data_IF_462390388726
#
_entry.id   IF_462390388726
#
_cell.length_a   1.000
_cell.length_b   1.000
_cell.length_c   1.000
_cell.angle_alpha   90.00
_cell.angle_beta   90.00
_cell.angle_gamma   90.00
#
_symmetry.space_group_name_H-M   'P 1'
#
loop_
_entity.id
_entity.type
_entity.pdbx_description
1 polymer ?
#
# COMPACT_ATOMS: atom_id res chain seq x y z
N UNK A 1 1.75 -20.43 -11.63
CA UNK A 1 1.93 -18.97 -11.99
C UNK A 1 2.23 -19.06 -13.40
N UNK A 2 1.79 -18.11 -14.61
CA UNK A 2 2.12 -17.83 -15.61
C UNK A 2 3.44 -17.94 -16.16
N UNK A 3 3.68 -18.58 -17.06
CA UNK A 3 5.20 -19.15 -17.15
C UNK A 3 5.73 -17.27 -17.56
N UNK A 4 7.31 -17.14 -17.86
CA UNK A 4 7.23 -16.18 -18.55
C UNK A 4 7.72 -16.33 -19.68
N UNK A 5 7.85 -15.78 -20.95
CA UNK A 5 8.26 -15.43 -22.30
C UNK A 5 9.53 -15.09 -22.30
N UNK A 6 10.45 -16.41 -23.38
CA UNK A 6 11.80 -15.41 -23.45
C UNK A 6 11.89 -14.20 -23.92
N UNK A 7 11.11 -13.71 -24.48
CA UNK A 7 11.11 -11.89 -24.85
C UNK A 7 10.82 -11.35 -23.24
N UNK A 8 10.03 -11.73 -22.24
CA UNK A 8 9.45 -11.23 -21.38
C UNK A 8 10.86 -11.34 -20.24
N UNK A 9 11.26 -12.33 -20.18
CA UNK A 9 12.68 -12.90 -19.33
C UNK A 9 13.80 -11.90 -19.60
N UNK A 10 14.22 -12.07 -21.19
CA UNK A 10 14.94 -10.87 -21.41
C UNK A 10 14.86 -9.40 -21.31
N UNK A 11 13.48 -8.95 -21.03
CA UNK A 11 12.69 -7.33 -20.77
C UNK A 11 13.67 -7.25 -19.44
N UNK A 12 13.27 -8.33 -18.84
CA UNK A 12 13.12 -8.40 -17.06
C UNK A 12 14.77 -8.15 -17.14
N UNK A 13 15.07 -8.93 -17.45
CA UNK A 13 17.05 -9.09 -17.20
C UNK A 13 17.62 -7.58 -17.97
N UNK A 14 17.17 -7.36 -19.02
CA UNK A 14 17.89 -6.04 -19.19
C UNK A 14 17.32 -4.96 -18.17
N UNK A 15 16.50 -4.96 -17.57
CA UNK A 15 15.66 -4.04 -16.50
C UNK A 15 16.72 -3.98 -15.60
N UNK A 16 17.01 -5.22 -15.10
CA UNK A 16 17.25 -5.33 -13.89
C UNK A 16 18.83 -5.45 -13.66
N UNK A 17 19.76 -4.96 -14.90
CA UNK A 17 21.25 -4.27 -15.19
C UNK A 17 21.48 -3.17 -14.47
N UNK A 18 22.10 -2.99 -13.57
CA UNK A 18 22.15 -1.24 -12.59
C UNK A 18 22.51 -0.29 -13.27
N UNK A 19 23.48 0.01 -14.49
CA UNK A 19 23.44 1.36 -15.39
C UNK A 19 22.76 1.20 -16.99
N UNK A 20 22.48 2.05 -17.13
CA UNK A 20 22.47 3.37 -16.80
C UNK A 20 20.91 3.75 -15.49
N UNK A 21 21.63 4.12 -13.97
CA UNK A 21 20.49 4.18 -13.09
C UNK A 21 19.40 5.25 -13.43
N UNK A 22 19.88 6.73 -14.02
CA UNK A 22 18.81 7.41 -14.39
C UNK A 22 17.80 6.84 -15.75
N UNK A 23 18.04 6.34 -16.18
CA UNK A 23 17.04 6.05 -17.26
C UNK A 23 15.53 5.29 -16.94
N UNK A 24 14.46 6.32 -17.87
CA UNK A 24 13.24 6.07 -17.09
C UNK A 24 12.62 4.91 -18.20
N UNK A 25 12.18 3.59 -17.42
CA UNK A 25 11.66 2.82 -17.63
C UNK A 25 10.26 2.35 -17.71
N UNK A 26 9.33 2.65 -16.95
CA UNK A 26 8.27 3.04 -17.41
C UNK A 26 7.62 4.38 -16.56
N UNK A 27 6.44 5.06 -16.90
CA UNK A 27 5.93 6.72 -16.82
C UNK A 27 4.01 6.43 -16.90
N UNK A 28 3.65 6.48 -15.63
CA UNK A 28 2.41 6.19 -15.25
C UNK A 28 1.70 6.89 -14.46
N UNK A 29 0.29 7.10 -14.08
CA UNK A 29 0.00 7.53 -12.77
C UNK A 29 0.53 8.66 -12.08
N UNK A 30 1.32 9.81 -12.58
CA UNK A 30 1.97 10.73 -12.53
C UNK A 30 3.43 10.43 -11.77
N UNK A 31 3.85 9.18 -11.50
CA UNK A 31 5.40 8.14 -11.50
C UNK A 31 5.88 8.77 -12.39
N UNK A 32 7.15 8.14 -11.77
CA UNK A 32 8.02 8.01 -13.03
C UNK A 32 9.02 6.72 -12.38
N UNK A 33 9.12 5.58 -12.95
CA UNK A 33 10.22 4.61 -12.64
C UNK A 33 11.64 4.77 -13.39
N UNK A 34 12.38 4.90 -12.56
CA UNK A 34 13.91 5.02 -13.17
C UNK A 34 14.53 2.80 -12.78
N UNK A 35 15.14 2.96 -13.90
CA UNK A 35 15.98 1.62 -13.57
C UNK A 35 16.55 1.31 -11.86
N UNK A 36 17.00 2.85 -11.42
CA UNK A 36 17.57 3.10 -10.00
C UNK A 36 16.32 1.93 -9.10
N UNK A 37 15.08 2.58 -9.45
CA UNK A 37 13.87 1.82 -8.68
C UNK A 37 13.75 0.18 -8.67
N UNK A 38 13.63 0.11 -10.61
CA UNK A 38 13.57 -1.19 -10.70
C UNK A 38 14.74 -2.45 -10.22
N UNK A 39 15.76 -1.76 -9.94
CA UNK A 39 17.32 -2.59 -9.39
C UNK A 39 16.49 -3.33 -8.17
N UNK A 40 16.21 -2.11 -7.07
CA UNK A 40 14.93 -2.63 -6.09
C UNK A 40 14.59 -3.87 -6.01
N UNK A 41 14.22 -4.34 -6.76
CA UNK A 41 13.22 -5.73 -7.47
C UNK A 41 14.06 -6.99 -7.51
N UNK A 42 15.49 -6.46 -7.98
CA UNK A 42 16.66 -7.65 -7.79
C UNK A 42 16.38 -8.56 -6.23
N UNK A 43 17.11 -9.59 -6.78
CA UNK A 43 16.98 -10.57 -5.22
C UNK A 43 17.61 -9.86 -3.93
N UNK A 44 17.38 -9.91 -2.71
CA UNK A 44 18.07 -9.77 -2.00
C UNK A 44 18.10 -8.68 -1.62
N UNK A 45 17.14 -7.42 -2.49
CA UNK A 45 17.34 -5.97 -2.37
C UNK A 45 15.78 -5.41 -1.67
N UNK A 46 16.32 -4.42 -0.96
CA UNK A 46 14.57 -4.36 -0.53
C UNK A 46 14.16 -3.09 -1.08
N UNK A 47 12.90 -3.04 -1.24
CA UNK A 47 11.88 -2.57 -2.87
C UNK A 47 11.86 -0.98 -1.41
N UNK A 48 11.79 0.42 -2.86
CA UNK A 48 11.55 1.43 -2.20
C UNK A 48 10.38 1.73 -2.75
N UNK A 49 9.70 2.81 -1.67
CA UNK A 49 8.30 3.41 -1.75
C UNK A 49 8.21 3.81 -3.69
N UNK A 50 8.82 4.28 -4.83
CA UNK A 50 8.84 4.17 -5.72
C UNK A 50 8.10 3.10 -6.43
N UNK A 51 8.37 2.21 -6.30
CA UNK A 51 8.01 0.76 -7.24
C UNK A 51 6.37 -0.06 -6.27
N UNK A 52 6.48 0.52 -5.02
CA UNK A 52 5.58 0.19 -4.55
C UNK A 52 4.20 0.91 -4.65
N UNK A 53 4.44 2.11 -4.65
CA UNK A 53 3.48 3.51 -5.21
C UNK A 53 2.97 3.40 -6.64
N UNK A 54 3.95 3.15 -7.72
CA UNK A 54 3.50 2.51 -8.93
C UNK A 54 2.58 1.27 -8.66
N UNK A 55 3.25 0.02 -7.90
CA UNK A 55 2.05 -1.12 -8.47
C UNK A 55 0.94 -1.22 -7.48
N UNK A 56 0.83 -0.41 -6.34
CA UNK A 56 -0.74 0.28 -5.57
C UNK A 56 -1.32 1.05 -6.84
N UNK A 57 -0.53 1.96 -7.72
CA UNK A 57 -1.29 2.59 -8.35
C UNK A 57 -1.78 1.92 -9.61
N UNK A 58 -1.18 0.80 -10.05
CA UNK A 58 -1.45 -0.30 -11.15
C UNK A 58 -2.81 -0.88 -10.56
N UNK A 59 -2.92 -1.18 -9.38
CA UNK A 59 -4.02 -2.40 -8.73
C UNK A 59 -5.31 -1.47 -8.49
N UNK A 60 -5.00 -0.08 -8.13
CA UNK A 60 -6.02 0.69 -8.89
C UNK A 60 -6.40 1.29 -9.95
N UNK A 61 -5.90 1.02 -10.93
CA UNK A 61 -6.29 1.17 -11.90
C UNK A 61 -6.91 -0.04 -12.78
N UNK A 62 -6.15 -1.42 -12.78
CA UNK A 62 -7.04 -2.64 -12.52
C UNK A 62 -8.48 -2.34 -12.19
N UNK A 63 -8.93 -2.33 -10.86
CA UNK A 63 -9.77 -1.99 -10.31
C UNK A 63 -10.67 -0.89 -11.19
N UNK A 64 -10.93 -0.21 -11.79
CA UNK A 64 -11.59 0.76 -13.03
C UNK A 64 -12.46 -0.08 -13.59
N UNK A 65 -12.06 -1.42 -14.01
CA UNK A 65 -12.38 -2.31 -14.71
C UNK A 65 -12.80 -3.43 -14.34
N UNK A 66 -12.80 -3.94 -12.91
CA UNK A 66 -13.19 -4.62 -11.67
C UNK A 66 -14.37 -4.45 -11.02
N UNK A 67 -14.82 -5.63 -10.18
CA UNK A 67 -15.78 -5.53 -9.74
C UNK A 67 -15.88 -4.63 -8.24
N UNK A 68 -14.61 -4.32 -7.91
CA UNK A 68 -14.79 -3.45 -6.61
C UNK A 68 -14.00 -1.97 -6.61
N UNK A 69 -14.18 -1.09 -6.61
CA UNK A 69 -13.79 0.20 -6.49
C UNK A 69 -12.59 0.38 -5.20
N UNK A 70 -11.19 0.10 -5.80
CA UNK A 70 -10.11 0.18 -4.77
C UNK A 70 -9.46 1.65 -5.07
N UNK A 71 -9.17 2.14 -3.61
CA UNK A 71 -7.87 3.04 -3.52
C UNK A 71 -6.77 2.80 -2.87
N UNK A 72 -5.80 3.73 -3.20
CA UNK A 72 -4.76 3.29 -2.59
C UNK A 72 -4.41 4.69 -1.96
N UNK A 73 -3.80 4.77 -0.74
CA UNK A 73 -2.93 5.96 -0.24
C UNK A 73 -1.51 5.85 -0.84
N UNK A 74 -0.70 6.34 -0.97
CA UNK A 74 0.75 6.61 -1.34
C UNK A 74 1.39 6.24 0.29
N UNK A 75 2.57 5.37 -0.03
CA UNK A 75 3.27 4.66 1.17
C UNK A 75 3.89 6.32 2.25
N UNK A 76 3.67 7.34 2.03
CA UNK A 76 4.20 8.37 2.97
C UNK A 76 2.67 8.70 3.72
N UNK A 77 1.52 8.32 3.53
CA UNK A 77 0.21 8.60 3.93
C UNK A 77 0.49 8.13 5.37
N UNK A 78 0.89 7.08 5.77
CA UNK A 78 0.93 6.41 7.16
C UNK A 78 1.47 7.03 8.32
N UNK A 79 3.22 7.52 7.77
CA UNK A 79 4.05 8.28 8.15
C UNK A 79 3.38 9.79 8.33
N UNK A 80 2.73 10.48 7.74
CA UNK A 80 2.12 11.50 8.01
C UNK A 80 1.00 11.34 9.09
N UNK A 81 0.55 10.24 8.79
CA UNK A 81 -0.99 10.33 10.05
C UNK A 81 -0.18 10.18 11.60
N UNK A 82 0.70 9.71 11.66
CA UNK A 82 1.32 9.49 12.74
C UNK A 82 2.17 10.79 13.32
N UNK A 83 2.52 11.49 12.26
CA UNK A 83 3.20 12.61 12.78
C UNK A 83 1.69 13.59 13.35
N UNK A 84 1.08 14.39 12.19
CA UNK A 84 0.38 15.41 12.04
C UNK A 84 -1.35 15.17 12.35
N UNK A 85 -1.59 13.76 12.39
CA UNK A 85 -3.08 13.22 12.20
C UNK A 85 -3.84 13.75 10.93
N UNK A 86 -4.95 13.75 11.56
CA UNK A 86 -6.04 13.68 10.32
C UNK A 86 -5.47 15.63 9.80
N UNK A 87 -5.35 16.40 10.97
CA UNK A 87 -5.33 17.82 10.63
C UNK A 87 -3.96 17.88 9.55
N UNK A 88 -2.85 17.41 9.73
CA UNK A 88 -1.90 17.09 8.22
C UNK A 88 -2.44 16.35 6.99
N UNK A 89 -3.40 16.11 7.08
CA UNK A 89 -3.76 15.15 5.76
C UNK A 89 -4.91 15.42 5.13
N UNK A 90 -5.65 16.59 5.92
CA UNK A 90 -7.16 17.06 4.95
C UNK A 90 -7.18 17.40 3.46
N UNK A 91 -5.98 17.85 3.18
CA UNK A 91 -5.55 18.04 1.25
C UNK A 91 -5.84 16.26 0.61
N UNK A 92 -5.04 15.51 1.30
CA UNK A 92 -4.83 14.85 0.58
C UNK A 92 -6.13 13.76 -0.05
N UNK A 93 -7.43 14.03 0.45
CA UNK A 93 -8.19 13.33 0.38
C UNK A 93 -9.22 14.49 -0.39
N UNK A 94 -8.82 15.87 -0.76
CA UNK A 94 -9.76 16.67 -1.17
C UNK A 94 -10.69 16.40 -2.15
N UNK A 95 -10.04 15.89 -3.39
CA UNK A 95 -10.75 15.39 -4.62
C UNK A 95 -11.72 14.32 -4.53
N UNK A 96 -11.68 13.36 -3.51
CA UNK A 96 -12.14 12.07 -3.22
C UNK A 96 -12.70 11.90 -1.81
N UNK A 97 -13.91 11.11 -1.89
CA UNK A 97 -14.46 10.69 -0.89
C UNK A 97 -14.03 8.88 -0.48
N UNK A 98 -13.48 8.56 0.04
CA UNK A 98 -13.03 7.37 0.70
C UNK A 98 -13.63 6.16 0.88
N UNK A 99 -15.00 7.01 1.02
CA UNK A 99 -16.07 5.51 1.51
C UNK A 99 -17.10 5.33 0.59
N UNK A 100 -16.50 6.03 -0.19
CA UNK A 100 -17.37 5.67 -2.18
C UNK A 100 -16.72 4.31 -2.83
N UNK A 101 -15.47 3.64 -2.12
CA UNK A 101 -14.94 2.76 -2.36
C UNK A 101 -15.08 1.63 -1.61
N UNK A 102 -14.54 0.08 -2.19
CA UNK A 102 -14.70 -0.96 -1.47
C UNK A 102 -13.68 -1.36 -1.13
N UNK A 103 -12.85 -1.12 -0.57
CA UNK A 103 -11.53 -1.10 -0.06
C UNK A 103 -10.94 -0.10 -0.51
N UNK A 104 -9.84 0.17 0.86
CA UNK A 104 -8.66 1.56 1.07
C UNK A 104 -7.87 -0.02 1.33
N UNK A 105 -6.61 0.83 0.19
CA UNK A 105 -4.96 0.14 0.86
C UNK A 105 -4.18 0.83 1.54
N UNK A 106 -3.56 0.99 2.39
CA UNK A 106 -2.81 1.76 3.42
C UNK A 106 -1.59 0.93 3.36
N UNK A 107 -0.19 0.86 2.32
CA UNK A 107 1.27 0.72 2.28
C UNK A 107 1.23 1.76 3.59
N UNK A 108 2.48 0.42 4.58
CA UNK A 108 2.44 1.17 6.02
C UNK A 108 4.48 0.43 6.35
N UNK A 109 4.95 1.65 6.24
CA UNK A 109 6.59 1.73 6.51
C UNK A 109 6.94 2.28 7.77
N UNK A 110 7.63 0.94 8.56
CA UNK A 110 7.52 1.06 10.01
C UNK A 110 9.22 0.27 9.97
N UNK A 111 10.41 1.15 10.95
CA UNK A 111 11.40 0.20 10.96
C UNK A 111 11.89 -0.17 10.17
N UNK A 112 12.35 -0.11 8.92
CA UNK A 112 12.50 -0.60 7.80
C UNK A 112 12.02 -1.99 7.43
N UNK A 113 10.22 -2.21 7.96
CA UNK A 113 9.74 -2.47 7.24
C UNK A 113 8.61 -2.47 6.32
N UNK A 114 7.86 -3.09 5.36
CA UNK A 114 6.68 -2.82 4.60
C UNK A 114 6.30 -3.91 5.23
N UNK A 115 4.40 -3.40 5.14
CA UNK A 115 3.75 -3.86 5.21
C UNK A 115 2.37 -3.67 5.12
N UNK A 116 0.99 -4.22 4.84
CA UNK A 116 -0.61 -3.26 4.48
C UNK A 116 -1.40 -3.42 5.73
N UNK A 117 -1.95 -2.37 5.68
CA UNK A 117 -3.34 -2.44 5.97
C UNK A 117 -4.38 -2.09 4.78
N UNK A 118 -5.12 -3.39 5.27
CA UNK A 118 -6.73 -2.87 4.17
C UNK A 118 -7.94 -2.45 4.86
N UNK A 119 -8.71 -1.37 4.77
CA UNK A 119 -9.52 -1.13 5.15
C UNK A 119 -10.89 -1.36 3.73
N UNK A 120 -11.71 -2.76 4.44
CA UNK A 120 -12.90 -3.26 3.48
C UNK A 120 -14.30 -2.72 3.74
N UNK A 121 -14.76 -1.65 3.40
CA UNK A 121 -15.93 -0.90 3.99
C UNK A 121 -16.89 -2.04 3.82
N UNK A 122 -16.77 -2.91 2.93
CA UNK A 122 -17.94 -3.85 2.61
C UNK A 122 -18.41 -4.70 3.28
N UNK A 123 -17.18 -5.15 4.38
CA UNK A 123 -17.10 -5.95 5.41
C UNK A 123 -17.02 -5.50 6.64
N UNK A 124 -16.50 -4.13 6.73
CA UNK A 124 -16.61 -3.47 8.07
C UNK A 124 -15.48 -3.65 8.89
N UNK A 125 -13.94 -3.75 8.18
CA UNK A 125 -13.47 -4.22 8.45
C UNK A 125 -12.03 -3.43 8.14
N UNK A 126 -10.60 -3.74 9.12
CA UNK A 126 -9.23 -3.30 9.02
C UNK A 126 -8.70 -4.34 9.42
N UNK A 127 -7.82 -4.42 8.51
CA UNK A 127 -7.31 -5.56 8.58
C UNK A 127 -5.10 -5.46 8.21
N UNK A 128 -4.45 -5.90 8.58
CA UNK A 128 -2.94 -6.00 9.00
C UNK A 128 -2.27 -6.92 8.26
N UNK A 129 -1.96 -6.95 6.93
CA UNK A 129 -1.17 -7.72 6.31
C UNK A 129 0.31 -7.90 6.56
N UNK A 130 0.93 -9.03 6.94
CA UNK A 130 2.51 -8.96 7.59
C UNK A 130 3.08 -9.83 7.38
N UNK A 131 4.24 -10.15 6.68
CA UNK A 131 4.94 -11.43 6.47
C UNK A 131 6.40 -11.44 7.20
N UNK A 132 6.09 -10.27 8.46
CA UNK A 132 7.24 -10.31 9.36
C UNK A 132 6.21 -10.13 10.59
N UNK A 133 6.28 -11.69 11.45
CA UNK A 133 5.58 -11.62 12.82
C UNK A 133 6.28 -10.36 13.67
N UNK A 134 5.19 -9.79 13.85
CA UNK A 134 5.68 -9.03 15.46
C UNK A 134 4.25 -7.95 15.77
N UNK A 135 3.07 -8.77 16.41
CA UNK A 135 1.71 -8.10 16.48
C UNK A 135 1.53 -6.86 17.30
N UNK A 136 2.59 -6.72 18.45
CA UNK A 136 2.25 -5.88 19.32
C UNK A 136 2.55 -4.56 18.91
N UNK A 137 3.35 -3.84 18.08
CA UNK A 137 3.85 -2.68 17.44
C UNK A 137 2.74 -2.27 16.33
N UNK A 138 1.59 -3.57 16.05
CA UNK A 138 0.52 -3.34 15.00
C UNK A 138 -0.75 -2.91 15.54
N UNK A 139 -0.90 -2.95 16.59
CA UNK A 139 -2.40 -2.92 17.02
C UNK A 139 -3.00 -1.66 16.98
N UNK A 140 -1.59 -0.40 17.67
CA UNK A 140 -1.65 0.86 17.26
C UNK A 140 -1.99 1.53 16.05
N UNK A 141 -1.25 0.53 14.85
CA UNK A 141 -1.89 1.11 13.49
C UNK A 141 -3.63 1.05 13.17
N UNK A 142 -3.85 -0.17 13.94
CA UNK A 142 -5.54 0.28 13.41
C UNK A 142 -6.13 1.18 14.25
N UNK A 143 -5.93 1.11 15.41
CA UNK A 143 -6.19 2.85 16.37
C UNK A 143 -6.24 3.62 15.32
N UNK A 144 -5.09 4.11 14.74
CA UNK A 144 -5.03 5.14 14.18
C UNK A 144 -5.41 5.87 12.71
N UNK A 145 -5.78 4.20 11.80
CA UNK A 145 -6.07 4.14 10.78
C UNK A 145 -8.18 4.50 11.48
N UNK A 146 -8.74 4.01 12.63
CA UNK A 146 -9.73 4.18 13.04
C UNK A 146 -10.33 5.41 13.34
N UNK A 147 -9.07 5.96 13.95
CA UNK A 147 -8.75 7.62 14.62
C UNK A 147 -8.98 8.57 13.28
N UNK A 148 -8.21 8.34 11.88
CA UNK A 148 -8.61 8.79 10.88
C UNK A 148 -9.86 8.79 10.11
N UNK A 149 -10.28 7.34 10.01
CA UNK A 149 -11.57 7.43 9.48
C UNK A 149 -12.72 7.98 10.03
N UNK A 150 -12.50 7.99 11.35
CA UNK A 150 -13.53 8.85 12.06
C UNK A 150 -13.93 10.29 11.26
N UNK A 151 -12.24 10.95 11.99
CA UNK A 151 -12.33 12.29 11.59
C UNK A 151 -12.34 12.75 10.37
N UNK A 152 -11.94 11.71 9.77
CA UNK A 152 -12.34 12.08 8.07
C UNK A 152 -14.03 12.38 7.36
N UNK A 153 -14.77 11.36 8.05
CA UNK A 153 -16.12 11.23 8.01
C UNK A 153 -16.93 12.16 8.60
N UNK A 154 -16.14 12.68 9.99
CA UNK A 154 -16.81 13.69 10.23
C UNK A 154 -16.72 14.84 9.45
N UNK A 155 -15.67 15.36 9.17
CA UNK A 155 -14.80 16.20 8.04
C UNK A 155 -15.54 16.18 7.04
N UNK A 156 -15.92 15.04 6.25
CA UNK A 156 -16.47 15.18 5.07
C UNK A 156 -18.09 15.05 4.75
N UNK A 157 -18.36 14.05 5.51
CA UNK A 157 -19.79 13.85 5.60
C UNK A 157 -20.65 14.22 6.54
N UNK A 158 -19.75 14.79 7.77
CA UNK A 158 -20.66 15.53 8.92
C UNK A 158 -21.45 14.26 9.92
N UNK A 159 -20.99 13.22 9.41
CA UNK A 159 -21.38 12.39 10.60
C UNK A 159 -20.04 11.21 11.09
N UNK A 160 -19.85 10.22 11.84
CA UNK A 160 -19.32 9.55 12.84
C UNK A 160 -19.68 7.97 11.58
N UNK A 161 -19.05 7.00 12.32
CA UNK A 161 -18.81 6.03 11.99
C UNK A 161 -19.31 4.99 13.12
N UNK A 162 -20.55 4.28 12.64
CA UNK A 162 -20.49 2.89 13.73
C UNK A 162 -19.91 2.21 13.70
N UNK A 163 -18.92 1.76 14.99
CA UNK A 163 -18.18 0.96 15.03
C UNK A 163 -17.81 -0.47 15.56
N UNK A 164 -19.65 -0.52 16.26
CA UNK A 164 -20.01 -1.58 16.93
C UNK A 164 -19.78 -2.91 15.95
N UNK A 165 -19.71 -2.64 14.92
CA UNK A 165 -19.81 -4.12 13.68
C UNK A 165 -18.58 -4.33 13.13
N UNK A 166 -18.01 -3.38 13.57
CA UNK A 166 -16.53 -4.01 12.76
C UNK A 166 -15.46 -4.50 13.10
N UNK A 167 -14.57 -5.44 12.30
CA UNK A 167 -13.95 -6.67 12.45
C UNK A 167 -12.89 -5.53 12.30
N UNK A 168 -11.81 -5.89 13.65
CA UNK A 168 -9.99 -5.35 13.40
C UNK A 168 -9.51 -6.50 13.73
N UNK A 169 -8.74 -6.91 12.43
CA UNK A 169 -7.62 -8.40 12.74
C UNK A 169 -6.48 -7.92 11.90
N UNK A 170 -5.79 -8.45 12.70
CA UNK A 170 -3.98 -8.55 12.52
C UNK A 170 -3.73 -10.24 11.97
N UNK A 171 -3.64 -10.40 10.73
CA UNK A 171 -3.84 -11.64 10.00
C UNK A 171 -2.15 -12.20 10.20
N UNK A 172 -3.02 -13.46 10.79
CA UNK A 172 -2.18 -14.60 11.30
C UNK A 172 -1.46 -15.45 9.99
N UNK A 173 -2.71 -16.02 9.86
CA UNK A 173 -2.37 -16.95 8.53
C UNK A 173 -2.24 -16.51 7.41
N UNK A 174 -0.75 -16.08 7.29
CA UNK A 174 -0.87 -15.48 5.76
C UNK A 174 0.93 -15.87 5.62
N UNK A 175 1.25 -16.44 4.07
CA UNK A 175 2.66 -16.64 4.03
C UNK A 175 3.69 -15.63 4.56
N UNK A 176 4.58 -16.19 5.65
CA UNK A 176 5.81 -15.71 6.27
C UNK A 176 6.82 -15.15 5.59
N UNK A 177 7.75 -14.49 5.32
CA UNK A 177 8.49 -14.13 4.66
C UNK A 177 9.92 -14.96 5.26
N UNK A 178 10.84 -15.65 4.60
CA UNK A 178 11.61 -16.46 5.14
C UNK A 178 13.00 -15.42 5.26
N UNK A 179 13.24 -14.14 4.62
CA UNK A 179 14.44 -13.52 4.54
C UNK A 179 13.74 -12.23 5.53
N UNK A 180 14.82 -11.43 5.34
CA UNK A 180 14.64 -9.60 5.48
C UNK A 180 15.28 -9.20 4.32
N UNK A 181 14.73 -9.51 3.21
CA UNK A 181 14.27 -7.99 2.19
C UNK A 181 12.89 -8.00 1.68
N UNK A 182 12.06 -9.59 1.52
CA UNK A 182 10.85 -9.70 0.40
C UNK A 182 9.65 -9.08 1.41
N UNK A 183 9.93 -8.27 2.36
CA UNK A 183 8.49 -7.36 3.26
C UNK A 183 7.78 -6.58 2.32
N UNK A 184 8.77 -5.83 0.80
CA UNK A 184 7.75 -4.80 -0.04
C UNK A 184 7.14 -6.16 -1.20
N UNK A 185 7.30 -7.35 -1.30
CA UNK A 185 6.84 -7.70 -2.37
C UNK A 185 5.85 -8.44 -1.31
N UNK A 186 5.66 -8.82 -0.26
CA UNK A 186 4.41 -9.78 0.42
C UNK A 186 3.70 -8.18 0.36
N UNK A 187 3.39 -7.32 0.44
CA UNK A 187 2.83 -5.76 0.66
C UNK A 187 2.10 -5.23 -0.54
#
# INVERSE_FOLDING_TARGET
PPELSAEMQAEVEAALKPCPQEEVLARGFSLVVRRADIITLSENQWINDTVINFYMSMLVNRSENGPLRVYAFNTFFFTKLCRDGHAGLKRWTRKIDLFSYDIVLVPIHLSRHWFLAVVDFRRSQIALYDSFGAAHAKANCIDLLREYLEEESLHKRKHGINWDDWNFIVAEDVPQQQNMSDCGMFT
#
